data_IF_211620683051
#
_entry.id   IF_211620683051
#
_cell.length_a   1.000
_cell.length_b   1.000
_cell.length_c   1.000
_cell.angle_alpha   90.00
_cell.angle_beta   90.00
_cell.angle_gamma   90.00
#
_symmetry.space_group_name_H-M   'P 1'
#
loop_
_entity.id
_entity.type
_entity.pdbx_description
1 polymer ?
#
# COMPACT_ATOMS: atom_id res chain seq x y z
N UNK A 1 31.18 26.76 28.78
CA UNK A 1 32.57 26.51 28.15
C UNK A 1 32.83 27.58 26.98
N UNK A 2 32.45 28.74 26.53
CA UNK A 2 32.38 29.07 25.49
C UNK A 2 32.81 30.64 26.03
N UNK A 3 33.11 31.00 27.08
CA UNK A 3 33.43 32.31 27.60
C UNK A 3 31.72 33.47 27.42
N UNK A 4 31.00 32.79 26.31
CA UNK A 4 29.29 33.80 26.57
C UNK A 4 28.58 32.99 26.62
N UNK A 5 27.91 33.26 27.91
CA UNK A 5 26.43 32.78 28.39
C UNK A 5 25.34 32.36 27.18
N UNK A 6 25.37 33.42 26.06
CA UNK A 6 24.20 33.32 24.94
C UNK A 6 25.15 31.65 24.40
N UNK A 7 25.95 31.54 23.96
CA UNK A 7 26.57 30.51 23.30
C UNK A 7 26.13 29.35 24.19
N UNK A 8 26.58 29.42 25.75
CA UNK A 8 26.10 27.54 26.16
C UNK A 8 24.47 27.89 26.35
N UNK A 9 23.51 28.71 26.38
CA UNK A 9 22.20 28.39 26.58
C UNK A 9 21.77 28.15 24.94
N UNK A 10 22.58 28.21 23.44
CA UNK A 10 22.51 28.04 22.54
C UNK A 10 22.56 26.32 22.16
N UNK A 11 23.71 26.33 22.58
CA UNK A 11 24.11 24.82 22.51
C UNK A 11 23.60 24.17 23.28
N UNK A 12 22.70 24.10 24.98
CA UNK A 12 21.37 23.75 25.61
C UNK A 12 20.19 23.49 24.77
N UNK A 13 19.72 24.66 24.40
CA UNK A 13 18.88 24.11 23.22
C UNK A 13 18.42 23.36 22.35
N UNK A 14 20.28 23.58 21.39
CA UNK A 14 20.35 22.49 20.57
C UNK A 14 20.20 21.29 21.05
N UNK A 15 20.96 20.47 22.36
CA UNK A 15 20.96 19.76 22.84
C UNK A 15 19.45 19.04 22.99
N UNK A 16 18.70 19.82 24.09
CA UNK A 16 17.32 19.34 24.59
C UNK A 16 16.67 19.13 23.15
N UNK A 17 16.74 20.06 21.96
CA UNK A 17 15.59 20.34 20.56
C UNK A 17 16.23 18.59 19.84
N UNK A 18 17.27 18.47 19.98
CA UNK A 18 17.64 17.23 19.30
C UNK A 18 17.01 15.99 20.26
N UNK A 19 17.33 16.37 21.62
CA UNK A 19 17.02 14.93 22.28
C UNK A 19 15.69 14.60 22.32
N UNK A 20 14.43 15.31 22.53
CA UNK A 20 12.88 15.48 22.08
C UNK A 20 12.71 14.80 21.16
N UNK A 21 13.67 15.36 19.84
CA UNK A 21 13.02 15.12 18.06
C UNK A 21 13.76 13.56 18.35
N UNK A 22 14.54 13.34 18.53
CA UNK A 22 14.78 11.43 18.53
C UNK A 22 13.99 10.67 19.90
N UNK A 23 13.74 11.47 20.83
CA UNK A 23 12.70 10.80 21.53
C UNK A 23 11.13 10.21 21.16
N UNK A 24 10.84 11.75 20.41
CA UNK A 24 9.35 11.60 19.50
C UNK A 24 9.23 10.92 18.38
N UNK A 25 10.55 10.72 17.38
CA UNK A 25 10.50 9.97 16.12
C UNK A 25 10.52 8.64 17.06
N UNK A 26 11.54 7.71 17.67
CA UNK A 26 11.42 6.54 18.59
C UNK A 26 9.71 6.30 18.82
N UNK A 27 9.08 6.92 19.64
CA UNK A 27 8.05 6.56 20.40
C UNK A 27 7.12 6.27 19.42
N UNK A 28 7.33 7.39 17.94
CA UNK A 28 5.71 7.37 17.12
C UNK A 28 6.25 6.37 15.93
N UNK A 29 7.49 5.56 15.90
CA UNK A 29 8.02 4.12 15.32
C UNK A 29 7.68 3.41 15.52
N UNK A 30 7.41 3.08 17.49
CA UNK A 30 7.24 2.20 17.92
C UNK A 30 5.57 1.74 18.11
N UNK A 31 4.74 2.97 17.89
CA UNK A 31 3.62 2.91 18.20
C UNK A 31 3.29 2.36 16.89
N UNK A 32 3.72 3.28 15.37
CA UNK A 32 3.29 2.78 14.18
C UNK A 32 3.63 1.16 13.68
N UNK A 33 4.85 0.54 14.08
CA UNK A 33 4.81 -0.38 14.34
C UNK A 33 3.73 -1.43 15.05
N UNK A 34 3.69 -1.43 16.26
CA UNK A 34 2.49 -2.02 17.09
C UNK A 34 1.25 -2.42 16.12
N UNK A 35 0.73 -0.90 15.44
CA UNK A 35 -0.72 -1.29 14.98
C UNK A 35 -0.53 -1.92 13.81
N UNK A 36 -1.35 -3.38 13.43
CA UNK A 36 -1.69 -3.67 12.49
C UNK A 36 -2.41 -2.74 11.44
N UNK A 37 -2.62 -1.83 11.70
CA UNK A 37 -3.67 -1.08 10.48
C UNK A 37 -3.11 -0.58 9.42
N UNK A 38 -2.19 -0.76 8.96
CA UNK A 38 -1.49 -0.84 7.61
C UNK A 38 -1.91 -1.99 7.32
N UNK A 39 -1.53 -2.89 7.01
CA UNK A 39 -2.31 -4.77 7.01
C UNK A 39 -3.44 -4.41 6.23
N UNK A 40 -4.51 -3.92 7.55
CA UNK A 40 -5.71 -4.18 7.67
C UNK A 40 -5.78 -3.00 6.46
N UNK A 41 -5.66 -2.02 6.31
CA UNK A 41 -6.39 -0.84 5.65
C UNK A 41 -5.84 -0.88 4.26
N UNK A 42 -4.60 -1.65 3.76
CA UNK A 42 -4.41 -2.54 2.70
C UNK A 42 -5.05 -3.35 2.21
N UNK A 43 -5.89 -4.31 2.96
CA UNK A 43 -6.80 -6.00 3.03
C UNK A 43 -8.21 -5.15 2.02
N UNK A 44 -8.43 -3.71 3.20
CA UNK A 44 -10.05 -3.41 3.01
C UNK A 44 -10.05 -2.62 1.32
N UNK A 45 -8.71 -1.85 1.29
CA UNK A 45 -8.59 -1.48 0.29
C UNK A 45 -8.38 -2.26 -0.91
N UNK A 46 -8.12 -2.94 -0.99
CA UNK A 46 -8.09 -4.49 -1.99
C UNK A 46 -9.38 -4.89 -2.22
N UNK A 47 -10.66 -5.03 -1.34
CA UNK A 47 -11.74 -5.82 -1.17
C UNK A 47 -12.90 -4.38 -2.09
N UNK A 48 -12.34 -3.17 -1.38
CA UNK A 48 -13.19 -2.37 -2.00
C UNK A 48 -12.76 -1.94 -3.48
N UNK A 49 -11.48 -1.89 -3.65
CA UNK A 49 -11.05 -1.88 -5.22
C UNK A 49 -11.11 -2.70 -6.10
N UNK A 50 -11.80 -3.94 -5.75
CA UNK A 50 -11.70 -5.10 -6.60
C UNK A 50 -13.40 -5.63 -6.78
N UNK A 51 -14.00 -4.47 -6.12
CA UNK A 51 -15.35 -5.26 -5.58
C UNK A 51 -15.54 -6.32 -4.91
N UNK A 52 -14.59 -6.94 -4.33
CA UNK A 52 -14.27 -8.17 -3.93
C UNK A 52 -14.61 -8.31 -2.28
N UNK A 53 -15.56 -8.08 -1.48
CA UNK A 53 -15.34 -8.05 -0.03
C UNK A 53 -15.34 -8.98 0.74
N UNK A 54 -15.33 -10.56 0.46
CA UNK A 54 -14.89 -11.82 0.71
C UNK A 54 -13.73 -12.23 0.62
N UNK A 55 -12.87 -11.25 -0.21
CA UNK A 55 -11.36 -12.08 -1.57
C UNK A 55 -11.84 -13.49 -1.75
N UNK A 56 -13.05 -13.54 -2.54
CA UNK A 56 -12.74 -14.78 -2.80
C UNK A 56 -12.92 -15.30 -4.69
N UNK A 57 -12.40 -13.98 -5.10
CA UNK A 57 -12.63 -14.13 -6.37
C UNK A 57 -10.88 -13.45 -6.77
N UNK A 58 -11.12 -12.05 -7.83
CA UNK A 58 -9.77 -11.88 -8.05
C UNK A 58 -8.57 -11.46 -7.07
N UNK A 59 -9.22 -11.04 -5.52
CA UNK A 59 -8.93 -10.79 -4.69
C UNK A 59 -8.18 -11.70 -4.21
N UNK A 60 -8.82 -12.62 -4.19
CA UNK A 60 -7.88 -14.16 -3.41
C UNK A 60 -7.02 -14.75 -4.06
N UNK A 61 -6.68 -14.03 -5.76
CA UNK A 61 -5.81 -15.24 -6.44
C UNK A 61 -4.67 -14.06 -6.81
N UNK A 62 -4.54 -12.45 -6.43
CA UNK A 62 -3.50 -11.79 -6.47
C UNK A 62 -3.20 -12.14 -5.37
N UNK A 63 -3.79 -12.19 -3.96
CA UNK A 63 -3.01 -12.13 -2.60
C UNK A 63 -2.26 -13.76 -2.47
N UNK A 64 -2.67 -14.74 -3.77
CA UNK A 64 -1.80 -15.96 -3.68
C UNK A 64 -0.60 -15.86 -4.30
N UNK A 65 -0.92 -14.69 -5.03
CA UNK A 65 1.04 -14.67 -6.13
C UNK A 65 1.93 -14.50 -5.61
N UNK A 66 2.74 -14.53 -5.99
CA UNK A 66 4.12 -14.57 -5.17
C UNK A 66 4.90 -13.15 -4.80
N UNK A 67 4.72 -12.60 -6.26
CA UNK A 67 4.73 -10.61 -5.94
C UNK A 67 3.97 -10.56 -5.07
N UNK A 68 2.98 -11.05 -4.36
CA UNK A 68 2.19 -10.11 -3.87
C UNK A 68 2.60 -10.20 -2.46
N UNK A 69 2.61 -11.98 -1.69
CA UNK A 69 2.90 -12.34 -0.98
C UNK A 69 4.00 -13.54 -1.01
N UNK A 70 5.43 -13.20 -1.07
CA UNK A 70 5.89 -14.48 -0.89
C UNK A 70 6.12 -15.08 0.27
N UNK A 71 5.60 -14.34 1.57
CA UNK A 71 6.17 -14.75 2.75
C UNK A 71 4.61 -15.59 2.48
N UNK A 72 3.75 -16.25 2.37
CA UNK A 72 3.06 -17.16 2.06
C UNK A 72 2.68 -18.25 1.28
N UNK A 73 2.84 -19.46 1.64
CA UNK A 73 2.84 -20.64 1.22
C UNK A 73 2.01 -20.66 -0.41
N UNK A 74 1.32 -19.90 -1.01
CA UNK A 74 0.57 -19.92 -1.76
C UNK A 74 -0.86 -20.32 -1.94
N UNK A 75 -0.89 -21.51 -0.55
CA UNK A 75 -1.90 -22.13 -0.54
C UNK A 75 -3.53 -22.04 0.47
N UNK A 76 -3.03 -20.96 0.83
CA UNK A 76 -3.98 -20.40 1.80
C UNK A 76 -5.55 -19.95 0.83
N UNK A 77 -6.40 -20.96 1.25
CA UNK A 77 -7.72 -21.22 0.50
C UNK A 77 -9.04 -20.18 0.68
N UNK A 78 -8.35 -19.07 1.91
CA UNK A 78 -9.22 -18.05 2.51
C UNK A 78 -8.69 -16.79 3.00
N UNK A 79 -9.41 -15.47 3.39
CA UNK A 79 -9.08 -14.43 3.70
C UNK A 79 -8.49 -14.35 5.17
N UNK A 80 -9.39 -15.72 5.78
CA UNK A 80 -9.50 -15.71 7.10
C UNK A 80 -7.75 -16.40 7.52
N UNK A 81 -7.18 -17.30 7.00
CA UNK A 81 -6.07 -18.21 7.06
C UNK A 81 -4.76 -17.35 6.65
N UNK A 82 -4.83 -16.45 5.70
CA UNK A 82 -3.56 -15.40 5.79
C UNK A 82 -3.01 -14.69 6.75
N UNK A 83 -2.26 -15.56 7.66
CA UNK A 83 -1.38 -15.24 9.19
C UNK A 83 -0.32 -14.39 9.19
N UNK A 84 -0.13 -13.78 7.66
CA UNK A 84 1.13 -13.09 7.24
C UNK A 84 -0.27 -12.49 6.13
N UNK A 85 -0.10 -11.49 6.42
CA UNK A 85 -0.97 -10.27 5.17
C UNK A 85 0.12 -9.02 4.61
N UNK A 86 0.76 -8.61 4.01
CA UNK A 86 1.57 -7.95 3.82
C UNK A 86 1.07 -6.48 3.72
N UNK A 87 2.15 -5.84 4.68
CA UNK A 87 1.86 -4.28 5.33
C UNK A 87 2.09 -3.23 4.30
N UNK A 88 2.36 -3.44 2.85
CA UNK A 88 2.40 -2.90 1.11
C UNK A 88 2.41 -3.73 0.03
N UNK A 89 1.89 -3.40 -0.86
CA UNK A 89 2.30 -4.18 -1.99
C UNK A 89 2.30 -2.68 -2.97
N UNK A 90 3.55 -3.01 -3.91
CA UNK A 90 3.93 -2.34 -4.41
C UNK A 90 3.47 -2.05 -5.50
N UNK A 91 3.19 -1.40 -6.52
CA UNK A 91 1.97 -0.83 -7.47
C UNK A 91 2.53 -1.70 -8.48
N UNK A 92 4.07 -1.94 -9.10
CA UNK A 92 4.50 -2.52 -10.36
C UNK A 92 3.98 -4.05 -10.24
N UNK A 93 4.51 -4.32 -8.86
CA UNK A 93 4.16 -5.60 -8.15
C UNK A 93 2.92 -6.08 -8.86
N UNK A 94 1.98 -5.14 -8.48
CA UNK A 94 0.35 -5.26 -8.91
C UNK A 94 0.15 -4.90 -9.99
N UNK A 95 0.74 -4.21 -10.13
CA UNK A 95 0.29 -4.70 -12.17
C UNK A 95 0.61 -6.15 -12.58
N UNK A 96 2.21 -6.12 -12.53
CA UNK A 96 2.06 -7.60 -13.18
C UNK A 96 1.38 -9.03 -12.83
N UNK A 97 1.56 -8.79 -11.17
CA UNK A 97 0.48 -9.73 -10.46
C UNK A 97 -0.97 -9.86 -11.49
N UNK A 98 -2.00 -8.76 -11.10
CA UNK A 98 -2.93 -8.55 -11.84
C UNK A 98 -2.92 -9.11 -13.57
N UNK A 99 -1.82 -8.84 -14.26
CA UNK A 99 -2.06 -8.99 -15.65
C UNK A 99 -1.91 -10.60 -15.74
N UNK A 100 -0.97 -11.29 -14.59
CA UNK A 100 -0.99 -12.91 -14.43
C UNK A 100 -1.86 -13.90 -14.26
N UNK A 101 -2.46 -12.80 -13.23
CA UNK A 101 -3.52 -13.55 -12.91
C UNK A 101 -4.78 -13.68 -14.03
N UNK A 102 -5.04 -12.86 -14.69
CA UNK A 102 -5.71 -12.71 -16.04
C UNK A 102 -5.52 -13.53 -16.96
N UNK A 103 -4.21 -14.28 -17.11
CA UNK A 103 -3.27 -14.91 -18.30
C UNK A 103 -3.29 -14.08 -19.19
N UNK A 104 -2.80 -13.20 -18.87
CA UNK A 104 -2.24 -11.86 -20.04
C UNK A 104 -0.65 -11.35 -19.49
N UNK A 105 -0.20 -12.58 -19.63
CA UNK A 105 1.31 -12.53 -19.34
C UNK A 105 2.55 -12.97 -20.51
N UNK A 106 1.98 -13.20 -21.60
CA UNK A 106 2.85 -13.65 -22.99
C UNK A 106 2.71 -12.06 -23.94
N UNK A 107 3.83 -11.72 -23.67
CA UNK A 107 4.46 -10.17 -24.71
C UNK A 107 4.01 -10.78 -26.46
N UNK A 108 3.68 -11.68 -26.74
CA UNK A 108 3.25 -12.29 -27.97
C UNK A 108 1.49 -12.29 -28.37
N UNK A 109 1.00 -11.74 -27.24
CA UNK A 109 -0.70 -12.28 -26.95
C UNK A 109 -1.05 -10.80 -28.04
N UNK A 110 -2.30 -11.46 -28.71
CA UNK A 110 -3.18 -10.97 -29.68
C UNK A 110 -3.79 -9.65 -28.97
N UNK A 111 -4.00 -8.56 -29.27
CA UNK A 111 -5.18 -7.88 -28.83
C UNK A 111 -6.58 -8.30 -28.58
N UNK A 112 -6.84 -9.33 -29.52
CA UNK A 112 -8.29 -10.04 -29.41
C UNK A 112 -8.34 -11.04 -28.48
N UNK A 113 -7.38 -11.75 -28.16
CA UNK A 113 -7.13 -12.85 -27.00
C UNK A 113 -7.02 -11.77 -25.83
N UNK A 114 -6.26 -10.77 -25.76
CA UNK A 114 -6.24 -9.69 -24.10
C UNK A 114 -7.90 -9.67 -24.09
N UNK A 115 -8.97 -8.76 -25.13
CA UNK A 115 -9.86 -9.01 -24.84
C UNK A 115 -10.87 -9.83 -24.36
N UNK A 116 -10.48 -11.57 -25.06
CA UNK A 116 -11.45 -12.54 -24.23
C UNK A 116 -10.78 -12.61 -23.07
N UNK A 117 -9.45 -12.68 -22.43
CA UNK A 117 -9.42 -12.18 -20.96
C UNK A 117 -10.03 -11.42 -20.23
N UNK A 118 -10.24 -10.53 -20.73
CA UNK A 118 -10.92 -8.92 -19.73
C UNK A 118 -11.85 -9.95 -20.16
N UNK A 119 -13.21 -10.18 -20.87
CA UNK A 119 -14.16 -10.98 -21.26
C UNK A 119 -14.53 -11.53 -19.76
N UNK A 120 -13.38 -12.09 -19.53
CA UNK A 120 -14.49 -13.24 -18.41
C UNK A 120 -14.24 -12.82 -17.18
N UNK A 121 -13.85 -11.72 -16.49
CA UNK A 121 -13.64 -10.71 -15.62
C UNK A 121 -14.70 -10.35 -14.95
N UNK A 122 -15.30 -11.13 -14.22
CA UNK A 122 -16.91 -10.82 -13.48
C UNK A 122 -17.22 -9.76 -13.07
N UNK A 123 -16.53 -8.91 -12.28
CA UNK A 123 -17.07 -7.62 -12.18
C UNK A 123 -17.38 -6.79 -13.07
N UNK A 124 -18.13 -5.80 -13.90
CA UNK A 124 -18.34 -4.71 -14.81
C UNK A 124 -17.49 -3.98 -14.78
N UNK A 125 -17.22 -2.99 -13.67
CA UNK A 125 -16.57 -2.03 -13.31
C UNK A 125 -14.99 -2.14 -14.23
N UNK A 126 -14.86 -3.18 -13.28
CA UNK A 126 -13.22 -3.90 -13.45
C UNK A 126 -12.77 -4.28 -14.70
N UNK A 127 -13.92 -4.79 -15.78
CA UNK A 127 -13.93 -5.25 -16.84
C UNK A 127 -14.07 -3.86 -18.24
N UNK A 128 -14.81 -2.89 -17.59
CA UNK A 128 -14.03 -1.80 -18.50
C UNK A 128 -13.33 -1.27 -18.11
N UNK A 129 -12.72 -0.39 -17.08
CA UNK A 129 -11.58 0.19 -16.83
C UNK A 129 -9.95 -1.00 -17.53
N UNK A 130 -10.25 -2.79 -17.08
CA UNK A 130 -9.44 -2.62 -18.49
C UNK A 130 -9.06 -3.10 -19.96
N UNK A 131 -10.60 -2.80 -20.52
CA UNK A 131 -10.76 -2.79 -21.44
C UNK A 131 -10.34 -1.59 -21.86
N UNK A 132 -10.63 -0.28 -21.13
CA UNK A 132 -10.65 1.08 -21.72
C UNK A 132 -8.12 1.55 -21.48
N UNK A 133 -7.36 0.17 -20.55
CA UNK A 133 -6.24 0.01 -20.33
C UNK A 133 -5.78 -0.41 -21.75
N UNK A 134 -6.29 -1.71 -22.31
CA UNK A 134 -6.13 -2.43 -23.02
C UNK A 134 -5.89 -2.27 -24.25
N UNK A 135 -7.39 -0.60 -24.92
CA UNK A 135 -7.73 -0.05 -25.60
C UNK A 135 -6.46 0.88 -25.76
N UNK A 136 -5.81 1.88 -24.71
CA UNK A 136 -4.91 2.86 -24.48
C UNK A 136 -3.36 1.98 -24.70
N UNK A 137 -3.01 0.99 -24.50
CA UNK A 137 -1.56 0.22 -24.59
C UNK A 137 -2.08 -0.66 -25.74
N UNK A 138 -2.32 -0.71 -26.98
CA UNK A 138 -3.03 -1.23 -28.35
C UNK A 138 -2.40 -2.89 -27.80
N UNK A 139 -2.94 -3.41 -26.80
CA UNK A 139 -2.59 -4.66 -26.28
C UNK A 139 -1.13 -4.59 -26.27
N UNK A 140 -0.21 -4.03 -25.21
CA UNK A 140 1.37 -4.20 -25.12
C UNK A 140 1.09 -4.64 -23.68
N UNK A 141 1.27 -5.56 -23.33
CA UNK A 141 0.90 -6.20 -22.12
C UNK A 141 2.05 -5.48 -20.87
N UNK A 142 3.35 -5.05 -21.24
CA UNK A 142 4.19 -4.14 -20.38
C UNK A 142 3.55 -3.18 -20.06
N UNK A 143 3.18 -2.56 -21.26
CA UNK A 143 2.45 -0.83 -21.14
C UNK A 143 1.11 -1.38 -20.09
N UNK A 144 0.17 -2.12 -20.38
CA UNK A 144 -1.16 -2.55 -19.21
C UNK A 144 -0.72 -2.65 -18.64
N UNK A 145 0.92 -3.39 -17.83
CA UNK A 145 0.83 -3.49 -16.20
C UNK A 145 1.35 -2.12 -15.64
N UNK A 146 2.33 -1.38 -16.60
CA UNK A 146 2.74 -0.08 -16.14
C UNK A 146 1.07 1.03 -15.66
N UNK A 147 -0.03 1.10 -16.31
CA UNK A 147 -1.12 1.70 -16.46
C UNK A 147 -1.94 0.70 -15.10
N UNK A 148 -2.20 -0.25 -15.01
CA UNK A 148 -2.54 -1.01 -14.02
C UNK A 148 -1.93 -0.79 -12.98
N UNK A 149 -0.77 -0.56 -13.02
CA UNK A 149 0.11 -0.37 -11.96
C UNK A 149 -0.20 1.31 -10.97
N UNK A 150 0.05 1.95 -12.04
CA UNK A 150 -0.40 3.48 -11.90
C UNK A 150 -1.75 3.72 -11.25
N UNK A 151 -2.70 3.06 -12.10
CA UNK A 151 -4.35 3.02 -11.34
C UNK A 151 -4.19 2.49 -10.09
N UNK A 152 -3.74 1.52 -9.83
CA UNK A 152 -3.93 0.86 -8.26
C UNK A 152 -3.10 1.89 -7.36
N UNK A 153 -2.01 2.79 -7.55
CA UNK A 153 -1.30 3.86 -7.36
C UNK A 153 -2.00 4.59 -6.70
N UNK A 154 -2.93 5.37 -7.70
CA UNK A 154 -3.76 6.14 -7.42
C UNK A 154 -4.98 6.02 -6.63
N UNK A 155 -5.64 5.03 -6.79
CA UNK A 155 -6.66 4.19 -5.99
C UNK A 155 -5.87 4.43 -4.12
N UNK A 156 -5.35 3.27 -3.89
CA UNK A 156 -4.33 3.04 -3.01
C UNK A 156 -4.30 4.65 -1.80
N UNK A 157 -4.04 5.82 -2.88
CA UNK A 157 -3.55 7.18 -2.11
C UNK A 157 -4.88 7.64 -1.58
N UNK A 158 -6.25 7.41 -2.24
CA UNK A 158 -7.26 7.66 -2.17
C UNK A 158 -8.02 6.46 -0.92
N UNK A 159 -7.81 5.27 -0.63
CA UNK A 159 -8.22 4.27 0.17
C UNK A 159 -7.19 5.01 1.86
N UNK A 160 -6.27 4.83 1.34
CA UNK A 160 -5.05 5.04 2.47
C UNK A 160 -5.06 6.92 3.34
N UNK A 161 -6.11 7.55 2.65
CA UNK A 161 -6.01 8.60 3.36
C UNK A 161 -6.81 8.73 4.77
N UNK A 162 -7.58 8.10 5.14
CA UNK A 162 -8.08 7.74 6.42
C UNK A 162 -6.87 7.36 7.30
N UNK A 163 -6.21 6.44 6.67
CA UNK A 163 -4.75 5.99 7.48
C UNK A 163 -4.38 6.86 7.78
N UNK A 164 -3.54 7.71 6.91
CA UNK A 164 -2.84 8.97 6.64
C UNK A 164 -3.03 10.03 7.82
N UNK A 165 -4.36 10.13 7.61
CA UNK A 165 -4.97 11.30 9.12
C UNK A 165 -5.14 10.76 10.27
N UNK A 166 -5.40 9.42 10.19
CA UNK A 166 -5.18 8.77 11.83
C UNK A 166 -3.57 8.71 12.49
N UNK A 167 -2.77 8.67 11.37
CA UNK A 167 -1.30 8.52 11.86
C UNK A 167 -0.80 9.94 12.10
N UNK A 168 -1.19 10.98 11.13
CA UNK A 168 -0.82 12.62 11.77
C UNK A 168 -1.53 12.72 13.03
N UNK A 169 -2.95 12.36 13.19
CA UNK A 169 -3.34 12.65 14.78
C UNK A 169 -2.26 11.97 15.73
N UNK A 170 -1.96 10.81 15.76
CA UNK A 170 -1.05 10.16 16.63
C UNK A 170 0.01 10.57 17.16
N UNK A 171 0.67 10.91 16.30
CA UNK A 171 2.00 11.57 16.05
C UNK A 171 1.74 13.04 16.48
N UNK A 172 0.61 13.84 16.46
CA UNK A 172 0.51 15.33 16.92
C UNK A 172 0.09 14.87 18.65
N UNK A 173 -0.69 14.17 18.98
CA UNK A 173 -0.85 13.69 20.10
C UNK A 173 0.26 13.26 21.21
N UNK A 174 1.10 12.17 20.43
CA UNK A 174 2.40 11.85 21.28
C UNK A 174 3.26 13.23 21.12
N UNK A 175 3.49 14.21 20.52
CA UNK A 175 4.45 15.25 20.35
C UNK A 175 3.78 16.43 21.10
N UNK A 176 2.40 16.45 21.20
CA UNK A 176 1.74 17.19 22.71
C UNK A 176 1.76 16.59 24.09
N UNK A 177 1.54 15.39 24.23
CA UNK A 177 1.90 15.23 25.62
C UNK A 177 3.57 14.66 25.92
N UNK A 178 4.15 14.88 24.90
CA UNK A 178 5.73 14.72 25.08
C UNK A 178 6.16 16.34 25.93
N UNK A 179 5.23 17.55 25.00
CA UNK A 179 5.68 18.88 25.51
C UNK A 179 4.95 19.09 26.21
N UNK A 180 3.91 18.34 26.87
CA UNK A 180 2.76 18.66 28.56
C UNK A 180 4.46 17.89 29.32
N UNK A 181 4.76 17.03 29.49
CA UNK A 181 5.32 16.31 30.58
C UNK A 181 6.82 16.93 30.46
N UNK A 182 7.58 17.77 29.69
CA UNK A 182 8.64 18.65 29.94
C UNK A 182 8.46 19.85 29.95
N UNK A 183 7.45 20.45 29.73
CA UNK A 183 7.08 21.62 30.30
C UNK A 183 6.88 22.03 32.39
#
# INVERSE_FOLDING_TARGET
>A
MFGSAILDLAIGLVFTFLAVSLAASAITEMVASATKWRAVTLRKGIQDLLNDPKLVGLGQQIYQHALINPRADGTALSAKSWSKLPAYIDPQSFGHAMTEVLGIADAAMTPAAINTKIAAVADPQLRNLLQGIADRTAGNVGKMSDEVAHWFDTAMDRVSGVYKRGAQLFSFLIALALAAMLN
#
